data_IF_363340799763
#
_entry.id   IF_363340799763
#
_cell.length_a   1.000
_cell.length_b   1.000
_cell.length_c   1.000
_cell.angle_alpha   90.00
_cell.angle_beta   90.00
_cell.angle_gamma   90.00
#
_symmetry.space_group_name_H-M   'P 1'
#
loop_
_entity.id
_entity.type
_entity.pdbx_description
1 polymer ?
#
# COMPACT_ATOMS: atom_id res chain seq x y z
N UNK A 1 -34.46 -20.53 27.15
CA UNK A 1 -33.67 -19.77 27.81
C UNK A 1 -31.93 -20.21 27.37
N UNK A 2 -31.49 -20.39 26.60
CA UNK A 2 -30.07 -20.71 25.97
C UNK A 2 -29.89 -20.13 24.65
N UNK A 3 -30.12 -19.29 24.17
CA UNK A 3 -29.69 -18.12 23.00
C UNK A 3 -28.95 -17.31 23.28
N UNK A 4 -28.58 -16.95 24.56
CA UNK A 4 -27.53 -16.06 24.61
C UNK A 4 -26.26 -15.96 24.74
N UNK A 5 -25.83 -17.48 24.99
CA UNK A 5 -24.31 -18.36 25.03
C UNK A 5 -23.68 -18.11 24.17
N UNK A 6 -24.37 -18.28 22.96
CA UNK A 6 -23.65 -18.53 21.66
C UNK A 6 -23.43 -17.40 20.70
N UNK A 7 -24.08 -16.37 20.55
CA UNK A 7 -23.53 -14.71 20.15
C UNK A 7 -22.49 -14.31 20.89
N UNK A 8 -22.01 -14.93 22.27
CA UNK A 8 -20.91 -14.39 22.66
C UNK A 8 -19.87 -14.79 22.31
N UNK A 9 -20.02 -16.34 21.93
CA UNK A 9 -19.01 -17.48 21.90
C UNK A 9 -18.40 -16.72 19.75
N UNK A 10 -19.22 -16.35 18.87
CA UNK A 10 -18.69 -15.82 17.81
C UNK A 10 -18.31 -14.73 17.30
N UNK A 11 -17.60 -14.02 18.42
CA UNK A 11 -16.50 -13.03 18.34
C UNK A 11 -15.50 -13.63 18.85
N UNK A 12 -15.27 -14.71 18.26
CA UNK A 12 -13.55 -15.48 18.37
C UNK A 12 -13.22 -15.35 17.37
N UNK A 13 -12.14 -16.42 17.34
CA UNK A 13 -10.57 -15.73 16.06
C UNK A 13 -11.37 -15.45 14.94
N UNK A 14 -12.39 -16.20 14.30
CA UNK A 14 -12.72 -16.42 13.44
C UNK A 14 -13.56 -14.88 12.60
N UNK A 15 -13.76 -13.76 13.45
CA UNK A 15 -13.85 -13.06 13.06
C UNK A 15 -13.05 -11.96 13.09
N UNK A 16 -11.75 -11.89 13.37
CA UNK A 16 -10.56 -11.61 13.14
C UNK A 16 -10.23 -12.24 11.57
N UNK A 17 -10.53 -12.77 11.85
CA UNK A 17 -9.99 -14.11 10.20
C UNK A 17 -10.68 -13.09 9.62
N UNK A 18 -11.96 -12.94 9.19
CA UNK A 18 -13.05 -12.03 8.56
C UNK A 18 -12.54 -10.87 8.07
N UNK A 19 -11.86 -9.91 9.09
CA UNK A 19 -11.36 -8.86 8.89
C UNK A 19 -9.99 -8.56 8.55
N UNK A 20 -9.23 -9.88 8.75
CA UNK A 20 -8.13 -9.93 7.55
C UNK A 20 -8.64 -10.12 6.03
N UNK A 21 -9.42 -10.90 6.55
CA UNK A 21 -10.36 -10.76 4.85
C UNK A 21 -10.89 -9.69 3.85
N UNK A 22 -11.32 -8.83 5.09
CA UNK A 22 -11.87 -7.86 4.73
C UNK A 22 -11.09 -6.56 4.20
N UNK A 23 -9.57 -6.68 4.91
CA UNK A 23 -8.83 -5.66 4.90
C UNK A 23 -8.04 -6.01 3.38
N UNK A 24 -7.91 -7.43 2.83
CA UNK A 24 -6.91 -7.83 1.79
C UNK A 24 -7.67 -7.43 0.60
N UNK A 25 -8.97 -8.17 0.90
CA UNK A 25 -10.12 -7.38 -0.12
C UNK A 25 -10.04 -6.01 -0.72
N UNK A 26 -9.86 -4.72 0.64
CA UNK A 26 -10.34 -3.53 0.53
C UNK A 26 -8.65 -3.60 -0.35
N UNK A 27 -7.62 -3.88 0.18
CA UNK A 27 -6.33 -3.11 -0.90
C UNK A 27 -6.60 -3.48 -2.45
N UNK A 28 -7.20 -4.40 -2.62
CA UNK A 28 -7.50 -4.98 -4.10
C UNK A 28 -8.32 -4.36 -4.41
N UNK A 29 -9.35 -3.38 -3.96
CA UNK A 29 -10.53 -3.13 -4.64
C UNK A 29 -10.72 -2.16 -5.71
N UNK A 30 -9.28 -0.86 -5.45
CA UNK A 30 -9.29 0.30 -6.89
C UNK A 30 -8.68 -0.93 -8.58
N UNK A 31 -8.35 -2.32 -8.15
CA UNK A 31 -8.22 -2.91 -9.42
C UNK A 31 -9.41 -3.73 -9.65
N UNK A 32 -9.95 -4.68 -8.67
CA UNK A 32 -10.97 -5.36 -8.75
C UNK A 32 -12.62 -4.85 -9.43
N UNK A 33 -12.38 -3.17 -9.09
CA UNK A 33 -13.44 -2.23 -9.78
C UNK A 33 -13.22 -1.81 -10.95
N UNK A 34 -11.96 -1.56 -11.34
CA UNK A 34 -11.16 -1.04 -12.92
C UNK A 34 -11.39 -1.07 -13.79
N UNK A 35 -11.43 -2.77 -13.58
CA UNK A 35 -11.38 -3.70 -15.07
C UNK A 35 -10.01 -5.39 -14.56
N UNK A 36 -11.02 -5.54 -13.88
CA UNK A 36 -9.66 -7.44 -13.01
C UNK A 36 -9.95 -7.86 -14.18
N UNK A 37 -8.97 -7.78 -15.63
CA UNK A 37 -8.13 -8.14 -16.59
C UNK A 37 -7.12 -8.17 -17.03
N UNK A 38 -6.39 -9.62 -16.93
CA UNK A 38 -4.96 -9.50 -17.32
C UNK A 38 -4.67 -8.59 -18.35
N UNK A 39 -3.83 -7.72 -17.87
CA UNK A 39 -3.01 -6.69 -19.22
C UNK A 39 -2.76 -7.30 -19.96
N UNK A 40 -2.67 -6.26 -21.07
CA UNK A 40 -1.99 -6.80 -22.50
C UNK A 40 -0.43 -6.99 -21.92
N UNK A 41 -0.02 -8.34 -22.40
CA UNK A 41 1.45 -8.44 -22.40
C UNK A 41 2.16 -8.79 -23.41
N UNK A 42 3.76 -8.08 -23.06
CA UNK A 42 4.02 -8.14 -24.59
C UNK A 42 4.88 -9.89 -24.93
N UNK A 43 4.52 -10.21 -24.29
CA UNK A 43 5.84 -11.91 -24.43
C UNK A 43 3.96 -12.44 -24.73
N UNK A 44 2.91 -12.55 -24.99
CA UNK A 44 1.49 -13.40 -24.71
C UNK A 44 1.63 -13.69 -26.05
N UNK A 45 0.91 -14.97 -26.25
CA UNK A 45 0.65 -15.62 -27.79
C UNK A 45 -0.79 -15.08 -28.00
N UNK A 46 -1.13 -14.89 -29.18
CA UNK A 46 -1.98 -14.59 -29.78
C UNK A 46 -3.21 -13.54 -29.40
N UNK A 47 -2.46 -12.32 -28.34
CA UNK A 47 -3.19 -11.90 -27.33
C UNK A 47 -3.95 -10.26 -28.63
N UNK A 48 -5.33 -10.72 -28.30
CA UNK A 48 -6.33 -9.59 -29.16
C UNK A 48 -6.60 -8.22 -28.16
N UNK A 49 -5.99 -7.58 -28.72
CA UNK A 49 -6.11 -5.95 -28.22
C UNK A 49 -7.73 -5.38 -27.68
N UNK A 50 -8.84 -6.27 -28.58
CA UNK A 50 -9.80 -5.72 -28.92
C UNK A 50 -10.90 -6.93 -27.67
N UNK A 51 -10.17 -7.99 -27.07
CA UNK A 51 -10.88 -8.97 -26.14
C UNK A 51 -10.22 -8.02 -25.11
N UNK A 52 -10.89 -8.86 -23.89
CA UNK A 52 -10.71 -8.64 -22.35
C UNK A 52 -9.97 -9.73 -22.26
N UNK A 53 -8.44 -9.73 -21.48
CA UNK A 53 -8.04 -11.00 -20.93
C UNK A 53 -8.74 -11.58 -19.77
N UNK A 54 -8.33 -12.97 -19.44
CA UNK A 54 -8.65 -13.34 -18.50
C UNK A 54 -8.69 -12.92 -17.24
N UNK A 55 -9.41 -13.13 -16.45
CA UNK A 55 -9.88 -12.36 -15.27
C UNK A 55 -8.78 -12.80 -14.31
N UNK A 56 -7.94 -11.79 -13.31
CA UNK A 56 -6.84 -11.91 -12.40
C UNK A 56 -7.02 -10.87 -11.23
N UNK A 57 -6.45 -11.41 -10.28
CA UNK A 57 -6.84 -10.51 -8.76
C UNK A 57 -5.85 -9.59 -8.60
N UNK A 58 -4.31 -9.43 -9.41
CA UNK A 58 -3.42 -8.50 -9.39
C UNK A 58 -3.04 -8.10 -10.70
N UNK A 59 -2.61 -7.12 -10.52
CA UNK A 59 -2.59 -6.17 -12.27
C UNK A 59 -0.98 -6.75 -12.84
N UNK A 60 -0.90 -7.57 -12.97
CA UNK A 60 0.27 -8.55 -13.95
C UNK A 60 0.68 -7.80 -15.18
N UNK A 61 1.73 -6.84 -15.02
CA UNK A 61 2.42 -6.14 -15.99
C UNK A 61 3.75 -5.23 -15.50
N UNK A 62 4.46 -5.17 -16.43
CA UNK A 62 5.52 -4.38 -16.17
C UNK A 62 5.19 -3.20 -15.83
N UNK A 63 4.17 -2.54 -16.28
CA UNK A 63 3.48 -1.17 -16.41
C UNK A 63 2.79 -0.85 -14.94
N UNK A 64 2.51 -1.92 -14.26
CA UNK A 64 1.50 -2.01 -12.84
C UNK A 64 2.45 -2.65 -11.77
N UNK A 65 4.16 -2.39 -11.96
CA UNK A 65 4.55 -2.88 -10.83
C UNK A 65 4.25 -2.28 -9.50
N UNK A 66 4.02 -0.68 -9.50
CA UNK A 66 4.01 0.39 -8.54
C UNK A 66 2.65 -0.29 -7.88
N UNK A 67 1.18 -0.41 -8.98
CA UNK A 67 0.38 -0.45 -8.28
C UNK A 67 0.24 -1.97 -7.57
N UNK A 68 0.86 -3.29 -8.34
CA UNK A 68 0.84 -4.66 -7.20
C UNK A 68 1.46 -4.42 -6.09
N UNK A 69 2.50 -3.36 -5.58
CA UNK A 69 3.06 -3.41 -4.45
C UNK A 69 2.03 -2.50 -3.66
N UNK A 70 1.19 -1.18 -4.15
CA UNK A 70 0.33 -0.28 -3.25
C UNK A 70 -0.91 -1.30 -3.02
N UNK A 71 -1.41 -1.80 -3.78
CA UNK A 71 -2.74 -2.89 -3.44
C UNK A 71 -2.55 -3.81 -1.93
N UNK A 72 -1.62 -4.18 -1.93
CA UNK A 72 -0.78 -5.11 -1.49
C UNK A 72 -0.39 -4.48 -0.05
N UNK A 73 -0.12 -3.66 -0.07
CA UNK A 73 0.72 -3.36 1.17
C UNK A 73 -0.80 -2.36 1.91
N UNK A 74 -1.63 -1.53 1.03
CA UNK A 74 -3.00 -1.14 1.72
C UNK A 74 -3.85 -2.18 2.28
N UNK A 75 -3.98 -3.33 1.90
CA UNK A 75 -4.28 -4.44 1.93
C UNK A 75 -4.04 -4.51 3.43
N UNK A 76 -2.79 -5.15 3.91
CA UNK A 76 -2.36 -5.10 5.28
C UNK A 76 -2.57 -3.47 6.60
N UNK A 77 -2.33 -2.65 5.87
CA UNK A 77 -2.82 -1.30 6.53
C UNK A 77 -4.03 -1.51 6.96
N UNK A 78 -5.22 -1.92 5.94
CA UNK A 78 -6.42 -1.69 5.97
C UNK A 78 -6.86 -3.03 7.17
N UNK A 79 -6.55 -3.95 6.87
CA UNK A 79 -6.27 -5.03 7.88
C UNK A 79 -6.10 -5.03 9.46
N UNK A 80 -4.77 -4.38 9.42
CA UNK A 80 -4.26 -3.74 10.90
C UNK A 80 -5.25 -2.68 11.25
N UNK A 81 -5.44 -1.71 10.89
CA UNK A 81 -6.55 -0.51 11.15
C UNK A 81 -7.76 -1.49 11.78
N UNK A 82 -8.29 -2.11 10.91
CA UNK A 82 -9.71 -2.90 11.17
C UNK A 82 -9.77 -3.33 12.76
N UNK A 83 -8.43 -4.08 12.56
CA UNK A 83 -7.65 -5.15 13.79
C UNK A 83 -7.53 -4.01 15.21
N UNK A 84 -6.76 -3.32 15.05
CA UNK A 84 -6.83 -2.23 16.37
C UNK A 84 -7.85 -1.93 16.92
N UNK A 85 -8.78 -1.71 15.77
CA UNK A 85 -10.09 -0.52 16.47
C UNK A 85 -10.52 -1.22 17.60
N UNK A 86 -10.86 -2.30 18.09
CA UNK A 86 -11.34 -2.87 18.94
C UNK A 86 -10.28 -3.14 20.24
N UNK A 87 -10.00 -1.89 20.67
CA UNK A 87 -8.77 -2.59 21.71
C UNK A 87 -9.73 -2.85 23.48
N UNK A 88 -9.91 -4.38 22.63
CA UNK A 88 -10.62 -5.29 24.02
C UNK A 88 -9.53 -6.39 24.36
N UNK A 89 -8.71 -6.25 25.32
CA UNK A 89 -7.74 -7.15 26.38
C UNK A 89 -6.73 -7.41 24.74
N UNK A 90 -5.58 -7.65 26.37
CA UNK A 90 -3.89 -7.68 25.87
C UNK A 90 -4.18 -9.12 25.09
N UNK A 91 -3.32 -9.73 24.00
CA UNK A 91 -3.30 -10.74 23.53
C UNK A 91 -2.51 -11.20 21.79
N UNK A 92 -1.95 -11.62 21.54
CA UNK A 92 -1.66 -11.81 20.12
C UNK A 92 -2.37 -12.70 19.30
N UNK A 93 -2.94 -13.76 19.84
CA UNK A 93 -4.28 -13.89 18.81
C UNK A 93 -4.76 -13.52 17.84
N UNK A 94 -5.38 -12.70 18.42
CA UNK A 94 -6.27 -11.49 17.32
C UNK A 94 -5.92 -11.42 16.72
N UNK A 95 -4.13 -10.16 16.51
CA UNK A 95 -3.30 -9.82 15.58
C UNK A 95 -3.42 -10.73 14.16
N UNK A 96 -3.11 -11.50 15.06
CA UNK A 96 -2.48 -13.21 14.34
C UNK A 96 -3.45 -13.87 13.40
N UNK A 97 -4.81 -14.20 13.83
CA UNK A 97 -6.05 -14.31 13.44
C UNK A 97 -6.13 -13.30 12.20
N UNK A 98 -6.40 -12.12 12.08
CA UNK A 98 -6.40 -10.80 10.90
C UNK A 98 -5.40 -11.11 10.54
N UNK A 99 -4.40 -11.35 10.62
CA UNK A 99 -2.84 -11.44 9.88
C UNK A 99 -3.46 -12.67 9.01
N UNK A 100 -3.84 -13.69 9.29
CA UNK A 100 -4.32 -14.88 8.21
C UNK A 100 -5.20 -14.60 7.48
N UNK A 101 -5.94 -14.12 7.80
CA UNK A 101 -7.28 -13.99 6.67
C UNK A 101 -6.51 -12.62 5.54
N UNK A 102 -5.54 -11.92 6.34
CA UNK A 102 -4.72 -11.33 5.07
C UNK A 102 -3.74 -11.74 4.24
N UNK A 103 -3.57 -12.85 4.60
CA UNK A 103 -2.14 -13.68 4.10
C UNK A 103 -2.89 -14.67 3.08
N UNK A 104 -3.94 -15.31 3.59
CA UNK A 104 -4.99 -15.86 2.61
C UNK A 104 -5.60 -15.28 1.59
N UNK A 105 -6.12 -14.13 1.14
CA UNK A 105 -6.42 -13.12 0.57
C UNK A 105 -5.22 -13.00 -0.79
N UNK A 106 -4.29 -12.34 -0.36
CA UNK A 106 -3.07 -12.32 -0.81
C UNK A 106 -2.22 -13.80 -1.74
N UNK A 107 -2.26 -14.70 -0.62
CA UNK A 107 -1.72 -15.89 -1.20
C UNK A 107 -2.91 -16.43 -2.50
N UNK A 108 -3.89 -16.25 -2.47
CA UNK A 108 -4.48 -17.01 -3.61
C UNK A 108 -4.48 -15.82 -5.01
N UNK A 109 -4.34 -14.41 -4.36
CA UNK A 109 -4.56 -12.90 -5.76
C UNK A 109 -2.70 -13.41 -6.40
N UNK A 110 -1.86 -13.75 -5.71
CA UNK A 110 -0.68 -13.76 -6.06
C UNK A 110 -0.93 -15.46 -7.07
N UNK A 111 -1.27 -16.38 -6.26
CA UNK A 111 -1.14 -17.80 -6.99
C UNK A 111 -2.39 -17.97 -8.42
N UNK A 112 -3.16 -17.05 -8.00
CA UNK A 112 -4.29 -17.18 -9.33
C UNK A 112 -4.10 -16.39 -10.44
N UNK A 113 -3.53 -14.89 -10.15
CA UNK A 113 -2.56 -14.13 -11.13
C UNK A 113 -1.91 -14.99 -11.55
N UNK A 114 -0.89 -15.90 -11.15
CA UNK A 114 0.60 -16.07 -11.97
C UNK A 114 0.28 -17.18 -12.35
N UNK A 115 -0.54 -18.11 -12.14
CA UNK A 115 -1.28 -19.18 -12.97
C UNK A 115 -1.84 -18.78 -14.29
N UNK A 116 -3.24 -17.80 -14.04
CA UNK A 116 -3.61 -17.27 -15.10
C UNK A 116 -2.66 -16.52 -16.02
N UNK A 117 -1.44 -15.75 -15.76
CA UNK A 117 -0.36 -15.34 -16.77
C UNK A 117 0.53 -16.26 -17.07
N UNK A 118 1.17 -17.23 -16.43
CA UNK A 118 1.57 -18.28 -17.37
C UNK A 118 0.67 -19.02 -18.28
N UNK A 119 -0.36 -19.05 -18.74
CA UNK A 119 -1.02 -20.05 -19.47
C UNK A 119 -1.20 -19.27 -20.97
N UNK A 120 -0.94 -18.07 -20.59
CA UNK A 120 -1.37 -16.48 -21.67
C UNK A 120 0.40 -16.50 -22.53
N UNK A 121 1.39 -16.35 -21.50
CA UNK A 121 2.76 -16.38 -22.05
C UNK A 121 3.05 -16.95 -23.28
N UNK A 122 4.10 -16.74 -24.05
CA UNK A 122 4.67 -17.95 -24.93
C UNK A 122 5.38 -18.73 -23.90
N UNK A 123 5.88 -20.02 -24.23
CA UNK A 123 6.61 -20.62 -23.94
C UNK A 123 8.49 -20.05 -24.14
N UNK A 124 8.56 -19.54 -23.39
CA UNK A 124 10.17 -18.81 -23.73
C UNK A 124 10.73 -18.78 -22.34
N UNK A 125 12.32 -18.61 -22.24
CA UNK A 125 13.07 -18.19 -21.40
C UNK A 125 12.60 -16.77 -20.21
N UNK A 126 12.16 -16.02 -21.45
CA UNK A 126 12.00 -14.31 -20.77
C UNK A 126 11.00 -14.11 -20.77
N UNK A 127 9.63 -15.00 -20.81
CA UNK A 127 8.46 -15.27 -20.72
C UNK A 127 8.36 -15.67 -19.05
N UNK A 128 9.08 -16.78 -18.90
CA UNK A 128 9.65 -16.82 -17.33
C UNK A 128 10.01 -16.42 -16.36
N UNK A 129 11.08 -15.38 -16.91
CA UNK A 129 12.16 -14.61 -15.91
C UNK A 129 10.71 -13.48 -15.84
N UNK A 130 10.30 -12.81 -16.73
CA UNK A 130 9.21 -12.24 -16.60
C UNK A 130 8.41 -12.32 -15.64
N UNK A 131 7.54 -12.95 -15.49
CA UNK A 131 6.59 -13.82 -14.69
C UNK A 131 7.29 -14.01 -13.32
N UNK A 132 8.31 -14.39 -13.40
CA UNK A 132 9.47 -14.86 -11.45
C UNK A 132 9.56 -13.24 -11.28
N UNK A 133 9.63 -12.09 -12.14
CA UNK A 133 10.16 -11.16 -11.32
C UNK A 133 8.73 -10.55 -10.98
N UNK A 134 7.58 -10.36 -11.79
CA UNK A 134 7.08 -9.92 -11.04
C UNK A 134 6.34 -10.39 -9.91
N UNK A 135 6.32 -12.05 -9.92
CA UNK A 135 6.35 -12.68 -8.69
C UNK A 135 6.86 -12.54 -7.46
N UNK A 136 8.24 -11.94 -7.73
CA UNK A 136 8.36 -11.90 -6.65
C UNK A 136 8.39 -10.30 -6.23
N UNK A 137 8.39 -9.67 -6.85
CA UNK A 137 7.76 -8.28 -6.49
C UNK A 137 6.19 -7.99 -5.49
N UNK A 138 5.54 -9.18 -6.30
CA UNK A 138 4.04 -9.40 -5.28
C UNK A 138 4.22 -9.46 -3.83
N UNK A 139 5.13 -10.73 -3.86
CA UNK A 139 5.31 -11.11 -2.65
C UNK A 139 6.48 -10.79 -1.73
N UNK A 140 7.18 -9.95 -2.05
CA UNK A 140 8.08 -8.97 -1.06
C UNK A 140 6.70 -7.65 -0.82
N UNK A 141 6.28 -7.29 -1.41
CA UNK A 141 4.82 -6.54 -1.08
C UNK A 141 3.63 -7.12 -0.50
N UNK A 142 3.37 -8.30 -0.59
CA UNK A 142 3.01 -8.83 0.61
C UNK A 142 3.61 -9.27 2.14
N UNK A 143 4.79 -9.94 1.90
CA UNK A 143 5.50 -9.50 3.08
C UNK A 143 5.57 -8.15 3.37
N UNK A 144 5.87 -6.72 2.77
CA UNK A 144 5.38 -5.21 3.74
C UNK A 144 4.26 -5.38 4.22
N UNK A 145 3.02 -5.93 3.22
CA UNK A 145 1.70 -5.73 3.77
C UNK A 145 1.43 -6.36 5.29
N UNK A 146 1.79 -7.90 5.73
CA UNK A 146 1.95 -8.50 6.78
C UNK A 146 3.10 -8.13 8.03
N UNK A 147 3.90 -7.30 7.53
CA UNK A 147 4.62 -7.02 8.70
C UNK A 147 4.01 -5.57 8.80
N UNK A 148 3.02 -4.51 8.30
CA UNK A 148 2.80 -3.37 8.38
C UNK A 148 1.62 -3.70 9.00
N UNK A 149 0.53 -4.75 8.75
CA UNK A 149 -0.89 -5.65 9.86
C UNK A 149 0.24 -5.55 11.16
N UNK A 150 0.81 -6.43 11.11
CA UNK A 150 1.19 -7.06 12.74
C UNK A 150 1.92 -5.14 13.18
N UNK A 151 2.55 -4.46 12.89
CA UNK A 151 2.65 -3.67 13.53
C UNK A 151 1.55 -2.79 13.75
N UNK A 152 0.87 -2.39 13.03
CA UNK A 152 -0.97 -2.09 13.18
C UNK A 152 -1.51 -2.02 14.35
N UNK A 153 -1.59 -3.31 14.12
CA UNK A 153 -2.83 -4.28 15.19
C UNK A 153 -2.06 -4.33 16.33
N UNK A 154 -0.68 -5.07 16.18
CA UNK A 154 -0.26 -5.30 17.78
C UNK A 154 0.68 -4.58 18.47
N UNK A 155 1.48 -3.42 17.57
CA UNK A 155 2.27 -2.58 18.07
C UNK A 155 1.96 -1.41 19.04
N UNK A 156 2.88 -1.04 20.26
CA UNK A 156 2.65 0.20 20.90
C UNK A 156 2.46 1.38 20.06
N UNK A 157 2.06 2.44 20.45
CA UNK A 157 1.75 3.35 19.39
C UNK A 157 2.64 4.06 18.40
N UNK A 158 3.96 3.80 18.98
CA UNK A 158 5.08 4.13 18.34
C UNK A 158 4.91 2.88 17.03
N UNK A 159 5.10 1.97 17.36
CA UNK A 159 5.08 0.31 15.54
C UNK A 159 4.25 0.59 15.42
N UNK A 160 2.44 0.68 15.98
CA UNK A 160 1.17 1.22 15.12
C UNK A 160 1.75 2.47 14.13
N UNK A 161 2.48 3.26 14.59
CA UNK A 161 2.48 4.88 13.99
C UNK A 161 3.36 4.07 12.45
N UNK A 162 4.46 3.81 12.69
CA UNK A 162 5.40 3.24 11.58
C UNK A 162 4.50 2.35 10.43
N UNK A 163 4.09 1.13 10.77
CA UNK A 163 2.94 0.79 9.69
C UNK A 163 2.37 1.86 9.17
N UNK A 164 1.58 2.51 9.81
CA UNK A 164 0.77 3.57 9.38
C UNK A 164 1.22 4.33 8.65
N UNK A 165 2.30 5.03 9.00
CA UNK A 165 3.11 5.79 7.84
C UNK A 165 3.42 4.84 6.52
N UNK A 166 3.99 3.66 6.32
CA UNK A 166 4.25 2.82 5.42
C UNK A 166 2.90 2.90 4.13
N UNK A 167 1.77 2.51 5.11
CA UNK A 167 0.79 2.59 4.62
C UNK A 167 0.10 3.96 3.91
N UNK A 168 0.29 5.33 4.66
CA UNK A 168 0.23 6.16 4.19
C UNK A 168 1.17 6.75 3.02
N UNK A 169 2.03 6.86 2.64
CA UNK A 169 3.03 6.75 1.64
C UNK A 169 2.84 5.83 0.10
N UNK A 170 2.21 4.94 0.53
CA UNK A 170 1.79 4.34 -0.49
C UNK A 170 -0.12 4.55 -0.75
N UNK A 171 -1.38 4.99 0.27
CA UNK A 171 -2.21 5.26 0.55
C UNK A 171 -2.80 6.78 -0.98
N UNK A 172 -1.72 7.31 -1.16
CA UNK A 172 -1.94 8.41 -2.23
C UNK A 172 -2.28 7.53 -3.52
N UNK A 173 -1.11 6.63 -3.87
CA UNK A 173 -1.13 5.52 -5.57
C UNK A 173 -2.12 4.93 -5.09
N UNK A 174 -3.03 4.67 -3.71
CA UNK A 174 -4.20 3.42 -3.91
C UNK A 174 -5.51 4.14 -4.19
N UNK A 175 -5.53 5.91 -3.45
CA UNK A 175 -6.55 6.53 -3.71
C UNK A 175 -6.78 7.18 -5.19
N UNK A 176 -5.49 7.18 -5.72
CA UNK A 176 -5.30 7.60 -7.13
C UNK A 176 -5.48 5.98 -8.23
N UNK A 177 -5.11 4.85 -8.10
CA UNK A 177 -5.60 4.24 -8.92
C UNK A 177 -6.97 3.93 -8.40
N UNK A 178 -7.85 4.12 -7.52
CA UNK A 178 -9.43 4.22 -7.99
C UNK A 178 -10.09 5.07 -8.51
N UNK A 179 -9.62 6.18 -8.64
CA UNK A 179 -10.13 7.65 -9.24
C UNK A 179 -9.45 7.65 -10.91
N UNK A 180 -8.45 7.11 -11.08
CA UNK A 180 -7.93 7.32 -12.29
C UNK A 180 -7.29 5.41 -13.10
N UNK A 181 -8.26 4.80 -13.24
CA UNK A 181 -7.94 3.51 -13.64
C UNK A 181 -6.49 3.43 -14.41
N UNK A 182 -6.05 2.27 -14.37
CA UNK A 182 -4.69 2.56 -14.93
C UNK A 182 -5.41 1.75 -16.64
N UNK A 183 -4.44 2.56 -17.69
CA UNK A 183 -5.26 2.05 -18.95
C UNK A 183 -6.23 2.68 -19.26
N UNK A 184 -7.11 3.57 -18.74
CA UNK A 184 -8.55 4.77 -19.36
C UNK A 184 -7.68 6.02 -19.89
N UNK A 185 -8.01 6.17 -20.49
CA UNK A 185 -7.82 7.85 -21.82
C UNK A 185 -8.51 8.95 -21.13
N UNK A 186 -9.46 8.57 -20.29
CA UNK A 186 -10.41 9.75 -19.43
C UNK A 186 -11.21 9.41 -18.26
N UNK A 187 -10.83 10.75 -17.50
CA UNK A 187 -11.47 10.47 -15.79
C UNK A 187 -12.12 11.59 -15.98
N UNK A 188 -13.61 10.90 -15.19
CA UNK A 188 -13.87 12.29 -14.74
C UNK A 188 -13.83 13.13 -13.95
N UNK A 189 -12.71 12.83 -13.09
CA UNK A 189 -12.09 12.95 -11.72
C UNK A 189 -11.05 14.01 -12.38
N UNK A 190 -10.21 14.65 -13.76
CA UNK A 190 -9.15 15.06 -13.69
C UNK A 190 -8.98 16.44 -13.04
N UNK A 191 -9.84 17.04 -12.55
CA UNK A 191 -9.82 18.27 -11.46
C UNK A 191 -9.11 17.77 -10.52
N UNK A 192 -8.95 16.70 -9.80
CA UNK A 192 -7.73 16.14 -8.62
C UNK A 192 -6.44 16.11 -8.91
N UNK A 193 -6.10 15.86 -10.54
CA UNK A 193 -5.02 15.50 -10.68
C UNK A 193 -3.74 16.59 -10.28
N UNK A 194 -3.86 17.87 -9.95
CA UNK A 194 -2.87 18.68 -8.99
C UNK A 194 -2.64 18.29 -7.45
N UNK A 195 -3.62 17.70 -7.19
CA UNK A 195 -3.58 17.82 -5.65
C UNK A 195 -3.47 16.19 -5.32
N UNK A 196 -3.31 15.31 -6.54
CA UNK A 196 -2.89 13.68 -6.09
C UNK A 196 -1.67 14.00 -5.52
N UNK A 197 -0.58 14.12 -6.50
CA UNK A 197 0.65 14.86 -5.09
C UNK A 197 1.21 14.97 -3.61
N UNK A 198 0.21 15.98 -3.00
CA UNK A 198 0.01 16.21 -1.81
C UNK A 198 -0.87 15.38 -1.13
N UNK A 199 -1.18 13.78 -1.39
CA UNK A 199 -2.22 12.71 -0.70
C UNK A 199 -1.43 12.45 0.18
N UNK A 200 -0.57 11.36 -0.29
CA UNK A 200 0.79 10.70 0.66
C UNK A 200 1.05 11.70 1.17
N UNK A 201 1.96 12.62 1.22
CA UNK A 201 2.46 13.68 1.92
C UNK A 201 1.42 13.92 3.18
N UNK A 202 0.46 14.32 2.71
CA UNK A 202 -0.85 14.80 3.99
C UNK A 202 -1.29 13.35 4.66
N UNK A 203 -1.61 12.33 4.27
CA UNK A 203 -1.89 11.31 5.15
C UNK A 203 -0.46 10.83 5.92
N UNK A 204 0.78 11.11 5.92
CA UNK A 204 1.88 11.19 6.82
C UNK A 204 1.68 11.63 7.92
N UNK A 205 1.76 13.13 7.27
CA UNK A 205 1.50 14.23 8.47
C UNK A 205 0.47 13.88 9.30
N UNK A 206 -0.33 13.45 8.77
CA UNK A 206 -2.22 12.66 9.62
C UNK A 206 -0.77 11.43 10.78
N UNK A 207 -0.72 10.67 10.17
CA UNK A 207 -0.35 9.08 10.86
C UNK A 207 1.40 9.93 12.08
N UNK A 208 1.71 10.73 11.96
CA UNK A 208 2.73 11.45 12.64
C UNK A 208 2.17 12.20 13.88
N UNK A 209 1.07 12.68 13.50
CA UNK A 209 -0.16 13.74 14.57
C UNK A 209 -0.77 12.57 15.16
N UNK A 210 -1.34 11.30 14.36
CA UNK A 210 -1.93 10.41 15.18
C UNK A 210 -1.02 9.88 16.00
N UNK A 211 0.55 9.47 16.15
CA UNK A 211 1.20 8.67 16.60
C UNK A 211 1.68 9.94 17.63
N UNK A 212 1.84 10.91 17.51
CA UNK A 212 2.29 12.04 18.40
C UNK A 212 4.07 11.94 17.85
N UNK A 213 4.58 12.93 19.22
CA UNK A 213 5.78 13.20 19.18
C UNK A 213 6.70 13.24 20.58
N UNK A 214 6.02 12.53 21.27
CA UNK A 214 6.60 12.69 22.85
C UNK A 214 7.71 11.36 23.50
N UNK A 215 7.95 10.80 22.38
CA UNK A 215 8.95 9.23 22.64
C UNK A 215 9.79 9.46 21.49
N UNK A 216 10.98 8.56 22.01
CA UNK A 216 11.97 8.99 21.08
C UNK A 216 11.45 7.82 19.94
N UNK A 217 11.02 6.62 20.32
CA UNK A 217 9.94 5.67 19.49
C UNK A 217 9.20 6.66 18.88
N UNK A 218 9.00 7.07 18.61
CA UNK A 218 7.13 8.28 18.18
C UNK A 218 7.61 9.28 17.28
N UNK A 219 9.15 9.81 17.71
CA UNK A 219 10.05 10.68 16.98
C UNK A 219 10.83 10.20 15.99
N UNK A 220 11.15 8.60 15.76
CA UNK A 220 11.83 8.23 14.86
C UNK A 220 10.27 7.53 13.67
N UNK A 221 9.55 7.41 14.47
CA UNK A 221 8.24 7.15 13.11
C UNK A 221 8.17 8.47 12.38
N UNK A 222 8.46 9.43 12.88
CA UNK A 222 8.14 10.67 12.18
C UNK A 222 9.29 10.55 11.56
N UNK A 223 10.34 10.56 11.50
CA UNK A 223 11.79 11.20 10.48
C UNK A 223 11.76 9.70 9.48
N UNK A 224 11.02 8.29 9.88
CA UNK A 224 11.19 7.77 8.96
C UNK A 224 9.67 7.98 7.39
N UNK A 225 8.65 8.37 8.11
CA UNK A 225 7.49 9.17 7.44
C UNK A 225 7.69 10.16 6.60
N UNK A 226 9.07 11.17 7.05
CA UNK A 226 10.04 12.02 6.18
C UNK A 226 10.91 11.47 5.06
N UNK A 227 11.36 10.58 5.75
CA UNK A 227 12.03 9.58 4.90
C UNK A 227 11.39 9.12 3.59
N UNK A 228 9.96 8.33 3.80
CA UNK A 228 9.47 7.63 2.76
C UNK A 228 8.63 8.46 2.04
N UNK A 229 8.49 9.79 2.45
CA UNK A 229 7.73 10.94 1.83
C UNK A 229 8.98 11.43 0.91
N UNK A 230 10.18 11.39 1.13
CA UNK A 230 10.93 11.86 0.39
C UNK A 230 11.86 11.12 -1.05
N UNK A 231 11.96 9.71 -0.29
CA UNK A 231 12.68 8.42 -1.35
C UNK A 231 11.60 7.70 -2.23
N UNK A 232 10.24 7.43 -1.58
CA UNK A 232 8.97 6.30 -2.08
C UNK A 232 8.46 7.22 -4.02
N UNK A 233 8.39 8.38 -3.55
CA UNK A 233 8.11 8.73 -5.05
C UNK A 233 9.36 8.76 -6.11
N UNK A 234 10.41 9.36 -5.92
CA UNK A 234 11.54 9.10 -6.74
C UNK A 234 12.35 7.52 -6.78
N UNK A 235 11.62 6.61 -6.23
CA UNK A 235 12.22 4.92 -6.31
C UNK A 235 10.94 4.56 -7.00
N UNK A 236 9.69 4.99 -7.29
CA UNK A 236 8.81 4.77 -7.76
C UNK A 236 9.09 5.29 -9.09
N UNK A 237 9.41 6.62 -9.26
CA UNK A 237 10.08 6.77 -11.01
C UNK A 237 11.13 6.00 -11.45
N UNK A 238 12.11 5.54 -10.61
CA UNK A 238 13.41 4.70 -10.95
C UNK A 238 12.59 3.45 -11.35
N UNK A 239 11.95 2.80 -10.43
CA UNK A 239 11.00 1.31 -10.93
C UNK A 239 10.63 1.57 -12.28
N UNK A 240 9.49 2.55 -12.53
CA UNK A 240 8.79 2.71 -13.80
C UNK A 240 9.87 2.95 -14.91
N UNK A 241 11.06 3.38 -14.82
CA UNK A 241 11.49 4.25 -16.03
C UNK A 241 12.54 3.24 -15.73
N UNK A 242 13.13 2.50 -15.15
CA UNK A 242 13.99 1.20 -15.60
C UNK A 242 13.13 -0.49 -15.87
N UNK A 243 12.05 -0.36 -15.34
CA UNK A 243 10.92 -1.61 -16.13
C UNK A 243 10.43 -1.40 -17.25
N UNK A 244 10.03 0.10 -17.98
CA UNK A 244 9.59 0.60 -19.01
C UNK A 244 10.68 0.39 -20.09
N UNK A 245 12.19 0.29 -19.66
CA UNK A 245 13.25 0.50 -20.65
C UNK A 245 13.30 -0.91 -21.87
N UNK A 246 12.93 -1.17 -22.84
CA UNK A 246 12.87 -2.63 -23.35
C UNK A 246 14.40 -2.73 -23.88
N UNK A 247 14.72 -1.39 -24.57
CA UNK A 247 16.47 -2.05 -24.54
C UNK A 247 17.70 -2.02 -23.51
N UNK A 248 17.45 -1.89 -22.61
CA UNK A 248 18.00 -2.89 -21.63
C UNK A 248 16.96 -4.37 -20.74
N UNK A 249 16.54 -4.60 -21.30
CA UNK A 249 15.90 -6.26 -20.95
C UNK A 249 16.89 -7.44 -21.17
N UNK A 250 18.07 -7.12 -21.85
CA UNK A 250 18.42 -7.85 -21.70
C UNK A 250 20.11 -7.75 -20.96
N UNK A 251 20.02 -6.66 -20.32
CA UNK A 251 21.41 -6.12 -19.53
C UNK A 251 20.57 -5.65 -18.16
N UNK A 252 20.88 -6.38 -17.28
CA UNK A 252 20.52 -6.60 -16.20
C UNK A 252 21.25 -5.21 -15.55
N UNK A 253 22.56 -5.35 -15.35
CA UNK A 253 23.25 -4.32 -14.65
C UNK A 253 23.11 -3.02 -15.52
N UNK A 254 23.02 -2.84 -16.88
CA UNK A 254 22.51 -1.46 -17.37
C UNK A 254 21.21 -0.97 -16.59
N UNK A 255 20.01 -1.84 -16.66
CA UNK A 255 18.95 -1.37 -15.82
C UNK A 255 18.94 -0.87 -14.97
N UNK A 256 19.88 -1.71 -13.78
CA UNK A 256 20.09 -1.82 -13.00
C UNK A 256 20.71 0.23 -12.55
N UNK A 257 21.55 0.22 -13.14
CA UNK A 257 22.57 1.66 -13.30
C UNK A 257 21.74 2.43 -13.88
N UNK A 258 20.63 2.12 -14.96
CA UNK A 258 19.69 3.38 -15.59
C UNK A 258 18.71 3.51 -14.02
N UNK A 259 17.70 2.80 -13.95
CA UNK A 259 17.14 2.77 -12.15
C UNK A 259 17.96 4.16 -11.18
N UNK A 260 19.44 3.79 -10.96
CA UNK A 260 20.13 4.17 -9.87
C UNK A 260 19.49 5.15 -10.36
N UNK A 261 20.39 6.21 -11.50
CA UNK A 261 20.65 7.31 -12.15
C UNK A 261 19.23 8.23 -12.25
N UNK A 262 18.44 7.54 -12.33
CA UNK A 262 16.77 8.11 -12.42
C UNK A 262 16.46 8.25 -10.69
N UNK A 263 16.93 7.37 -9.46
CA UNK A 263 16.65 7.61 -8.33
C UNK A 263 17.44 8.61 -8.01
N UNK A 264 18.82 8.90 -8.28
CA UNK A 264 19.38 9.52 -7.68
C UNK A 264 18.91 11.39 -8.39
N UNK A 265 18.74 11.03 -9.64
CA UNK A 265 18.38 12.73 -10.14
C UNK A 265 16.95 12.88 -9.05
N UNK A 266 16.08 12.31 -9.02
CA UNK A 266 14.96 12.22 -8.20
C UNK A 266 14.50 12.94 -7.35
N UNK A 267 15.57 11.83 -6.49
CA UNK A 267 15.88 12.04 -5.25
C UNK A 267 16.48 13.46 -4.33
N UNK A 268 17.32 13.46 -5.60
CA UNK A 268 17.63 15.43 -5.48
C UNK A 268 17.56 16.60 -5.91
N UNK A 269 16.17 16.45 -6.99
CA UNK A 269 15.24 17.82 -7.37
C UNK A 269 14.87 18.72 -6.28
N UNK A 270 14.96 19.82 -6.13
CA UNK A 270 14.81 20.72 -4.82
C UNK A 270 12.73 20.53 -5.48
N UNK A 271 12.79 21.14 -6.53
CA UNK A 271 11.16 20.99 -6.97
C UNK A 271 10.38 19.93 -6.75
N UNK A 272 11.06 18.81 -6.83
CA UNK A 272 10.07 17.48 -6.24
C UNK A 272 9.90 17.10 -5.03
N UNK A 273 10.97 17.39 -4.39
CA UNK A 273 11.05 16.67 -3.16
C UNK A 273 10.49 18.02 -1.70
N UNK A 274 11.22 19.54 -2.27
CA UNK A 274 10.75 20.13 -0.85
C UNK A 274 9.27 20.49 -0.87
N UNK A 275 8.22 20.46 -1.55
CA UNK A 275 6.97 20.35 -1.39
C UNK A 275 5.78 19.75 -0.90
N UNK A 276 6.34 18.29 -0.86
CA UNK A 276 5.75 17.29 -0.76
C UNK A 276 6.38 17.20 1.00
N UNK A 277 7.63 17.36 1.18
CA UNK A 277 8.09 17.60 2.54
C UNK A 277 7.54 18.65 3.53
N UNK A 278 7.60 19.81 2.83
CA UNK A 278 7.03 20.93 3.59
C UNK A 278 5.13 20.55 4.23
N UNK A 279 4.50 20.33 2.84
CA UNK A 279 3.10 19.55 3.07
C UNK A 279 3.23 18.85 4.18
N UNK A 280 3.86 18.16 4.62
CA UNK A 280 3.80 16.95 5.74
C UNK A 280 4.19 17.33 6.96
N UNK A 281 4.93 18.40 7.00
CA UNK A 281 5.36 18.98 8.12
C UNK A 281 4.50 20.00 8.33
N UNK A 282 3.83 21.14 7.77
CA UNK A 282 3.14 21.53 8.01
C UNK A 282 1.74 20.97 8.53
N UNK A 283 0.88 20.25 7.74
CA UNK A 283 -0.11 18.77 8.18
C UNK A 283 0.32 18.60 9.84
N UNK A 284 1.58 17.76 10.12
CA UNK A 284 2.33 17.63 11.28
C UNK A 284 2.12 18.51 12.23
N UNK A 285 2.81 19.92 12.48
CA UNK A 285 3.22 20.56 13.26
C UNK A 285 1.65 21.68 13.13
N UNK A 286 0.52 22.11 12.47
CA UNK A 286 -0.99 22.27 12.99
C UNK A 286 -1.26 20.85 13.73
N UNK A 287 -1.41 20.10 12.84
CA UNK A 287 -2.35 19.24 13.80
C UNK A 287 -1.68 18.76 15.36
N UNK A 288 -0.89 18.90 15.77
CA UNK A 288 -0.14 18.69 16.73
C UNK A 288 -0.64 19.86 17.40
N UNK A 289 -0.05 21.05 17.10
CA UNK A 289 -0.48 22.31 17.55
C UNK A 289 -2.30 22.18 18.34
N UNK A 290 -3.26 21.75 17.41
CA UNK A 290 -4.85 21.86 17.04
C UNK A 290 -4.47 21.23 18.53
N UNK A 291 -3.94 20.00 18.67
CA UNK A 291 -4.37 18.66 19.33
C UNK A 291 -4.24 19.05 21.11
N UNK A 292 -2.74 19.84 21.17
CA UNK A 292 -2.56 20.14 22.62
C UNK A 292 -3.47 21.58 23.02
N UNK A 293 -3.71 22.11 21.88
CA UNK A 293 -4.78 23.56 22.64
C UNK A 293 -5.93 22.84 22.75
N UNK A 294 -6.70 22.05 22.25
CA UNK A 294 -8.04 21.60 22.62
C UNK A 294 -7.69 20.53 23.88
N UNK A 295 -6.66 19.75 23.91
CA UNK A 295 -6.18 19.07 25.32
C UNK A 295 -6.14 19.63 26.63
N UNK A 296 -6.07 21.41 26.90
CA UNK A 296 -5.75 22.15 27.29
C UNK A 296 -6.76 22.62 28.03
N UNK A 297 -7.48 22.72 26.49
CA UNK A 297 -9.34 23.21 27.45
C UNK A 297 -10.30 22.26 27.95
N UNK A 298 -9.97 20.82 27.50
CA UNK A 298 -10.75 20.20 28.65
C UNK A 298 -10.36 19.97 30.15
N UNK A 299 -9.33 19.90 30.30
CA UNK A 299 -8.64 19.94 31.26
C UNK A 299 -9.07 20.56 32.44
N UNK A 300 -9.18 21.83 31.92
CA UNK A 300 -9.58 22.90 32.63
C UNK A 300 -11.08 23.20 32.87
N UNK A 301 -11.72 22.60 31.86
CA UNK A 301 -13.38 22.66 32.03
C UNK A 301 -13.61 21.05 33.23
N UNK A 302 -12.64 20.20 33.62
CA UNK A 302 -12.90 19.23 34.44
C UNK A 302 -11.98 19.80 35.86
N UNK A 303 -11.47 20.90 35.86
CA UNK A 303 -11.31 21.49 37.19
C UNK A 303 -11.83 22.46 37.48
N UNK A 304 -13.35 22.78 37.22
CA UNK A 304 -14.36 23.33 37.72
C UNK A 304 -15.40 22.84 37.93
#
# INVERSE_FOLDING_TARGET
MDDDTDVRRRTGTAWFVLRGVAGGVAGLLPWLLTGPFLPLQNLGEGQDAAKDGPFVMLPYSQYAITTIIVLLVEGGVFAGIIARARRSRPGLARPFAALGGLVVVQVVAIVQTTATTRSVLQERDESVLYLVLLTAVAVLAAVTAWVACVLIAAAPRAGAGLGLVVGAAAGGSWIAAFFFPLFSYASPFEALLPVLPYLAPVLVGLAIVWTGVSTVGRVLTGIVGLVLVWLVPALTTAISSAAGTRVLARDLPGMAEFGRQVFVSASTMPEIIVPPLVTTVLVAVVGLVVRRVVGRHRAGETAR
#
